data_IF_998271241803
#
_entry.id   IF_998271241803
#
_cell.length_a   1.000
_cell.length_b   1.000
_cell.length_c   1.000
_cell.angle_alpha   90.00
_cell.angle_beta   90.00
_cell.angle_gamma   90.00
#
_symmetry.space_group_name_H-M   'P 1'
#
loop_
_entity.id
_entity.type
_entity.pdbx_description
1 polymer ?
#
# COMPACT_ATOMS: atom_id res chain seq x y z
N UNK A 1 -30.64 -2.18 -4.63
CA UNK A 1 -31.45 -1.84 -5.76
C UNK A 1 -30.11 -1.03 -6.59
N UNK A 2 -29.79 -1.92 -7.30
CA UNK A 2 -29.19 -1.76 -8.20
C UNK A 2 -29.42 -1.21 -9.63
N UNK A 3 -29.39 0.23 -10.00
CA UNK A 3 -29.71 0.73 -10.97
C UNK A 3 -29.22 0.32 -12.50
N UNK A 4 -29.31 -0.59 -13.20
CA UNK A 4 -29.44 -0.94 -14.33
C UNK A 4 -29.20 0.42 -15.02
N UNK A 5 -28.53 1.31 -15.02
CA UNK A 5 -28.23 2.57 -16.35
C UNK A 5 -27.78 2.04 -17.68
N UNK A 6 -28.34 2.04 -18.49
CA UNK A 6 -27.86 1.97 -19.87
C UNK A 6 -27.33 3.10 -20.35
N UNK A 7 -26.10 2.87 -20.19
CA UNK A 7 -25.56 4.14 -20.81
C UNK A 7 -25.76 4.08 -22.03
N UNK A 8 -26.43 5.84 -22.46
CA UNK A 8 -26.62 5.40 -23.75
C UNK A 8 -25.30 6.26 -24.81
N UNK A 9 -24.38 4.73 -25.17
CA UNK A 9 -23.36 5.36 -26.01
C UNK A 9 -24.09 5.85 -27.52
N UNK A 10 -23.21 7.50 -28.01
CA UNK A 10 -23.54 7.69 -29.37
C UNK A 10 -23.66 6.58 -30.32
N UNK A 11 -24.61 6.97 -30.91
CA UNK A 11 -24.31 5.13 -32.34
C UNK A 11 -23.38 5.02 -33.27
N UNK A 12 -23.00 4.04 -32.61
CA UNK A 12 -21.42 4.04 -34.07
C UNK A 12 -21.83 3.45 -34.84
N UNK A 13 -21.98 4.89 -36.02
CA UNK A 13 -22.35 4.38 -36.56
C UNK A 13 -22.02 4.10 -38.33
N UNK A 14 -21.11 3.46 -37.92
CA UNK A 14 -20.17 2.46 -39.18
C UNK A 14 -19.23 1.42 -38.82
N UNK A 15 -19.41 0.59 -37.98
CA UNK A 15 -19.07 -0.53 -37.19
C UNK A 15 -19.18 -1.62 -37.98
N UNK A 16 -18.68 -2.75 -38.10
CA UNK A 16 -19.59 -4.13 -38.32
C UNK A 16 -20.29 -4.72 -36.84
N UNK A 17 -21.34 -5.52 -36.86
CA UNK A 17 -21.87 -6.34 -35.67
C UNK A 17 -21.06 -6.61 -35.10
N UNK A 18 -20.23 -7.67 -35.59
CA UNK A 18 -19.28 -8.34 -34.76
C UNK A 18 -18.41 -7.93 -33.97
N UNK A 19 -17.65 -6.42 -34.38
CA UNK A 19 -17.16 -5.47 -33.99
C UNK A 19 -17.40 -5.14 -32.36
N UNK A 20 -18.73 -4.42 -32.51
CA UNK A 20 -19.72 -4.03 -31.47
C UNK A 20 -19.79 -5.50 -30.57
N UNK A 21 -20.04 -6.16 -30.91
CA UNK A 21 -20.53 -7.70 -30.17
C UNK A 21 -19.29 -7.86 -29.51
N UNK A 22 -18.03 -8.10 -29.81
CA UNK A 22 -17.00 -8.41 -29.15
C UNK A 22 -16.19 -7.08 -28.23
N UNK A 23 -16.65 -5.82 -28.36
CA UNK A 23 -16.41 -4.69 -27.57
C UNK A 23 -17.44 -4.68 -26.00
N UNK A 24 -18.72 -4.87 -26.60
CA UNK A 24 -19.57 -5.19 -25.42
C UNK A 24 -19.34 -6.16 -24.62
N UNK A 25 -18.80 -7.51 -25.30
CA UNK A 25 -19.02 -8.54 -24.51
C UNK A 25 -17.33 -8.43 -23.26
N UNK A 26 -16.32 -7.87 -24.31
CA UNK A 26 -15.01 -7.57 -23.87
C UNK A 26 -15.04 -6.65 -21.95
N UNK A 27 -16.31 -5.56 -22.37
CA UNK A 27 -16.27 -4.78 -21.80
C UNK A 27 -17.44 -5.75 -20.80
N UNK A 28 -18.30 -6.52 -20.68
CA UNK A 28 -18.66 -7.46 -19.68
C UNK A 28 -18.11 -8.20 -19.15
N UNK A 29 -17.03 -8.85 -19.23
CA UNK A 29 -16.13 -9.66 -18.75
C UNK A 29 -14.97 -9.05 -17.92
N UNK A 30 -14.61 -7.60 -18.42
CA UNK A 30 -13.93 -6.86 -17.84
C UNK A 30 -14.61 -6.34 -16.50
N UNK A 31 -15.69 -6.10 -16.96
CA UNK A 31 -16.98 -5.86 -15.27
C UNK A 31 -16.85 -7.10 -13.89
N UNK A 32 -16.26 -8.20 -15.03
CA UNK A 32 -16.57 -9.62 -13.86
C UNK A 32 -14.77 -9.69 -13.41
N UNK A 33 -13.78 -9.20 -13.74
CA UNK A 33 -12.72 -9.13 -13.39
C UNK A 33 -12.24 -8.15 -12.38
N UNK A 34 -12.98 -6.75 -12.83
CA UNK A 34 -12.59 -5.63 -12.14
C UNK A 34 -13.80 -4.84 -11.90
N UNK A 35 -13.97 -4.20 -10.54
CA UNK A 35 -14.88 -3.63 -9.60
C UNK A 35 -14.18 -2.00 -10.41
N UNK A 36 -14.18 -1.47 -10.72
CA UNK A 36 -14.37 0.09 -10.72
C UNK A 36 -14.94 1.62 -10.41
N UNK A 37 -13.82 2.13 -9.33
CA UNK A 37 -14.68 2.79 -8.20
C UNK A 37 -14.23 4.27 -9.38
N UNK A 38 -15.05 5.01 -9.65
CA UNK A 38 -15.33 6.30 -10.25
C UNK A 38 -15.43 7.44 -9.15
N UNK A 39 -14.32 8.70 -9.23
CA UNK A 39 -14.40 9.35 -8.78
C UNK A 39 -14.79 10.63 -9.16
N UNK A 40 -15.14 11.81 -9.23
CA UNK A 40 -15.06 12.97 -10.38
C UNK A 40 -15.51 13.21 -11.63
N UNK A 41 -16.62 12.19 -11.98
CA UNK A 41 -17.72 11.57 -13.12
C UNK A 41 -18.22 12.94 -13.95
N UNK A 42 -18.44 13.60 -12.60
CA UNK A 42 -19.43 15.16 -12.69
C UNK A 42 -18.73 16.53 -13.75
N UNK A 43 -17.34 16.04 -13.31
CA UNK A 43 -16.22 16.65 -13.94
C UNK A 43 -16.23 16.79 -15.64
N UNK A 44 -16.64 16.02 -16.04
CA UNK A 44 -16.24 15.44 -17.45
C UNK A 44 -17.10 16.37 -18.65
N UNK A 45 -16.30 17.08 -19.43
CA UNK A 45 -17.17 18.01 -20.46
C UNK A 45 -18.43 17.30 -21.53
N UNK A 46 -19.24 18.25 -21.33
CA UNK A 46 -20.65 17.33 -22.26
C UNK A 46 -19.63 17.41 -24.11
N UNK A 47 -18.79 18.36 -24.27
CA UNK A 47 -18.16 18.55 -25.54
C UNK A 47 -16.76 17.97 -25.45
N UNK A 48 -16.24 17.84 -26.58
CA UNK A 48 -14.89 17.67 -27.01
C UNK A 48 -13.87 17.71 -25.87
N UNK A 49 -13.38 16.83 -25.39
CA UNK A 49 -11.71 17.14 -24.48
C UNK A 49 -11.10 16.07 -24.56
N UNK A 50 -9.33 16.47 -23.90
CA UNK A 50 -8.09 15.79 -24.45
C UNK A 50 -8.30 15.51 -22.78
N UNK A 51 -8.42 13.66 -22.31
CA UNK A 51 -7.92 12.99 -21.22
C UNK A 51 -6.31 13.23 -21.35
N UNK A 52 -6.08 13.28 -20.09
CA UNK A 52 -4.29 12.38 -19.30
C UNK A 52 -4.55 12.15 -18.23
N UNK A 53 -4.54 10.69 -18.00
CA UNK A 53 -4.11 9.77 -17.50
C UNK A 53 -2.43 9.44 -17.36
N UNK A 54 -2.35 8.86 -16.08
CA UNK A 54 -1.12 8.09 -15.64
C UNK A 54 -1.24 7.28 -16.04
N UNK A 55 0.14 6.07 -16.62
CA UNK A 55 0.12 4.84 -17.32
C UNK A 55 0.79 3.93 -16.38
N UNK A 56 0.11 3.08 -16.15
CA UNK A 56 0.10 1.90 -14.86
C UNK A 56 0.31 0.68 -15.74
N UNK A 57 -0.76 0.32 -16.70
CA UNK A 57 -1.00 -0.89 -17.26
C UNK A 57 -1.39 -1.01 -18.40
N UNK A 58 -0.66 -1.97 -19.17
CA UNK A 58 -1.84 -1.94 -20.48
C UNK A 58 -2.85 -2.10 -20.73
N UNK A 59 -4.08 -2.80 -19.50
CA UNK A 59 -5.52 -2.49 -19.29
C UNK A 59 -5.77 -1.15 -19.15
N UNK A 60 -5.29 -0.29 -18.64
CA UNK A 60 -5.61 1.08 -18.63
C UNK A 60 -6.96 1.44 -19.36
N UNK A 61 -6.67 1.48 -20.65
CA UNK A 61 -7.56 1.86 -21.68
C UNK A 61 -8.50 1.35 -21.60
N UNK A 62 -9.26 -0.10 -21.68
CA UNK A 62 -10.29 -1.07 -20.91
C UNK A 62 -10.66 -0.15 -19.86
N UNK A 63 -10.23 0.00 -18.87
CA UNK A 63 -10.40 0.42 -17.69
C UNK A 63 -11.02 1.63 -17.27
N UNK A 64 -9.89 2.69 -18.80
CA UNK A 64 -10.84 4.11 -18.74
C UNK A 64 -11.93 4.40 -19.04
N UNK A 65 -12.32 3.20 -20.49
CA UNK A 65 -13.21 3.22 -21.10
C UNK A 65 -14.38 2.44 -20.19
N UNK A 66 -14.20 1.81 -19.52
CA UNK A 66 -15.21 1.03 -18.34
C UNK A 66 -15.79 2.28 -17.36
N UNK A 67 -14.74 3.38 -16.92
CA UNK A 67 -15.53 4.58 -16.28
C UNK A 67 -15.82 5.32 -17.08
N UNK A 68 -15.58 5.90 -18.50
CA UNK A 68 -16.06 7.19 -18.75
C UNK A 68 -17.91 6.63 -19.29
N UNK A 69 -18.49 7.64 -19.56
CA UNK A 69 -19.95 7.34 -20.30
C UNK A 69 -19.86 7.16 -21.77
N UNK A 70 -18.78 7.85 -22.38
CA UNK A 70 -18.55 8.50 -23.75
C UNK A 70 -17.62 7.16 -24.20
N UNK A 71 -17.38 7.33 -25.49
CA UNK A 71 -16.54 6.61 -26.46
C UNK A 71 -15.07 7.30 -26.13
N UNK A 72 -13.78 6.63 -26.09
CA UNK A 72 -12.74 7.00 -26.08
C UNK A 72 -12.06 6.75 -27.14
N UNK A 73 -11.44 7.92 -27.80
CA UNK A 73 -10.00 7.65 -29.29
C UNK A 73 -8.89 7.88 -28.22
N UNK A 74 -8.14 6.43 -28.38
CA UNK A 74 -7.05 6.68 -27.92
C UNK A 74 -5.62 6.92 -28.83
N UNK A 75 -4.87 7.55 -28.51
CA UNK A 75 -3.59 8.42 -29.05
C UNK A 75 -2.67 6.97 -29.44
N UNK A 76 -2.12 5.60 -30.06
CA UNK A 76 -1.82 4.77 -29.76
C UNK A 76 -0.30 4.33 -30.43
N UNK A 77 0.62 3.67 -30.39
CA UNK A 77 1.99 3.68 -31.12
C UNK A 77 1.44 2.86 -32.19
N UNK A 78 2.03 3.16 -33.35
CA UNK A 78 1.49 2.38 -34.80
C UNK A 78 1.73 1.33 -34.81
N UNK A 79 2.85 0.28 -33.93
CA UNK A 79 3.16 -1.21 -34.10
C UNK A 79 2.17 -2.00 -33.20
N UNK A 80 1.64 -1.47 -32.14
CA UNK A 80 0.57 -2.01 -31.65
C UNK A 80 -0.55 -1.86 -32.78
N UNK A 81 -0.98 -0.42 -33.13
CA UNK A 81 -2.17 -0.12 -33.62
C UNK A 81 -2.83 -1.36 -34.81
N UNK A 82 -1.33 -1.97 -35.37
CA UNK A 82 -1.36 -2.96 -36.52
C UNK A 82 -1.13 -4.44 -36.26
N UNK A 83 -1.26 -4.59 -34.73
CA UNK A 83 -1.15 -6.11 -34.28
C UNK A 83 -2.74 -7.01 -34.68
N UNK A 84 -2.68 -7.70 -35.26
CA UNK A 84 -3.92 -8.46 -36.35
C UNK A 84 -4.87 -8.71 -35.23
N UNK A 85 -4.29 -8.88 -34.01
CA UNK A 85 -5.83 -9.05 -32.83
C UNK A 85 -6.73 -8.26 -32.41
N UNK A 86 -5.46 -6.88 -32.36
CA UNK A 86 -6.22 -5.64 -31.76
C UNK A 86 -6.40 -4.81 -32.36
N UNK A 87 -6.23 -4.46 -33.82
CA UNK A 87 -6.36 -3.97 -35.09
C UNK A 87 -8.05 -3.34 -35.70
N UNK A 88 -8.62 -4.61 -34.77
CA UNK A 88 -10.04 -4.46 -35.56
C UNK A 88 -10.75 -3.89 -34.30
N UNK A 89 -10.64 -3.76 -32.95
CA UNK A 89 -11.39 -3.49 -31.66
C UNK A 89 -10.60 -2.15 -31.80
N UNK A 90 -9.18 -1.68 -32.11
CA UNK A 90 -8.58 -0.07 -32.84
C UNK A 90 -9.62 0.59 -33.65
N UNK A 91 -9.64 -0.22 -34.25
CA UNK A 91 -10.23 0.63 -35.36
C UNK A 91 -12.06 0.81 -34.98
N UNK A 92 -12.66 0.11 -34.70
CA UNK A 92 -14.27 0.15 -33.64
C UNK A 92 -14.01 1.18 -32.92
N UNK A 93 -13.18 1.76 -31.82
CA UNK A 93 -13.01 2.78 -30.93
C UNK A 93 -12.50 3.85 -31.54
N UNK A 94 -12.36 3.86 -32.94
CA UNK A 94 -11.40 5.50 -33.34
C UNK A 94 -9.98 5.65 -32.81
N UNK A 95 -8.85 5.07 -32.37
CA UNK A 95 -8.43 4.87 -32.35
C UNK A 95 -7.07 5.49 -33.03
N UNK A 96 -5.96 6.32 -32.99
CA UNK A 96 -5.65 7.39 -33.83
C UNK A 96 -4.03 6.63 -33.73
N UNK A 97 -3.55 6.30 -34.44
CA UNK A 97 -2.10 5.41 -34.44
C UNK A 97 -1.01 7.19 -34.74
N UNK A 98 0.09 6.89 -33.49
CA UNK A 98 0.87 7.94 -33.46
C UNK A 98 2.39 6.69 -34.36
N UNK A 99 3.39 7.73 -34.96
CA UNK A 99 5.03 7.38 -34.72
C UNK A 99 5.66 8.44 -34.81
N UNK A 100 6.97 8.97 -34.28
CA UNK A 100 7.96 9.93 -33.85
C UNK A 100 8.22 10.58 -35.52
N UNK A 101 8.09 9.89 -36.62
CA UNK A 101 8.15 10.71 -37.65
C UNK A 101 6.54 11.42 -37.90
N UNK A 102 5.66 10.97 -37.77
CA UNK A 102 4.41 11.23 -38.46
C UNK A 102 3.35 12.17 -37.24
N UNK A 103 4.15 12.66 -35.79
CA UNK A 103 3.56 13.08 -34.72
C UNK A 103 2.83 14.23 -35.10
N UNK A 104 3.38 15.01 -35.62
CA UNK A 104 2.45 16.28 -36.13
C UNK A 104 0.90 15.71 -36.84
N UNK A 105 0.87 14.86 -37.70
CA UNK A 105 -0.53 14.28 -37.78
C UNK A 105 -1.46 13.59 -37.09
N UNK A 106 -0.95 12.85 -36.26
CA UNK A 106 -1.53 12.59 -35.32
C UNK A 106 -2.33 13.51 -33.90
N UNK A 107 -1.59 14.29 -33.96
CA UNK A 107 -1.93 15.52 -32.93
C UNK A 107 -2.79 16.61 -34.05
N UNK A 108 -2.91 16.88 -34.76
CA UNK A 108 -3.96 17.24 -35.51
C UNK A 108 -5.00 16.62 -35.70
N UNK A 109 -5.09 15.43 -36.07
CA UNK A 109 -6.19 14.40 -36.04
C UNK A 109 -7.11 14.17 -34.68
N UNK A 110 -6.14 14.30 -33.70
CA UNK A 110 -6.89 14.60 -31.89
C UNK A 110 -7.41 15.57 -32.11
N UNK A 111 -6.91 17.13 -32.42
CA UNK A 111 -7.28 18.08 -32.44
C UNK A 111 -8.76 17.92 -33.05
N UNK A 112 -8.85 17.81 -34.36
CA UNK A 112 -9.88 17.58 -35.35
C UNK A 112 -10.91 16.79 -34.27
N UNK A 113 -10.54 15.71 -33.78
CA UNK A 113 -11.76 14.89 -33.15
C UNK A 113 -12.14 15.57 -32.14
N UNK A 114 -11.31 16.05 -31.19
CA UNK A 114 -11.43 16.75 -30.08
C UNK A 114 -12.93 17.61 -30.43
N UNK A 115 -12.40 19.04 -31.47
CA UNK A 115 -13.57 19.73 -32.22
C UNK A 115 -14.73 18.92 -32.68
N UNK A 116 -14.24 17.99 -33.22
CA UNK A 116 -16.20 17.27 -33.12
C UNK A 116 -16.99 16.64 -32.70
N UNK A 117 -16.41 16.92 -30.90
CA UNK A 117 -16.82 16.24 -29.77
C UNK A 117 -16.69 15.03 -29.28
N UNK A 118 -15.37 14.39 -29.58
CA UNK A 118 -14.98 13.18 -29.25
C UNK A 118 -14.06 13.62 -28.05
N UNK A 119 -14.17 12.47 -27.49
CA UNK A 119 -12.81 12.55 -26.13
C UNK A 119 -11.78 11.58 -26.72
N UNK A 120 -10.30 12.38 -26.64
CA UNK A 120 -9.40 11.65 -26.91
C UNK A 120 -9.14 11.74 -25.96
N UNK A 121 -8.09 10.38 -25.84
CA UNK A 121 -7.36 10.48 -24.61
C UNK A 121 -5.54 10.19 -25.17
N UNK A 122 -4.68 10.68 -24.06
CA UNK A 122 -2.97 10.99 -24.58
C UNK A 122 -2.59 10.66 -23.22
N UNK A 123 -1.91 9.45 -23.25
CA UNK A 123 -0.50 8.86 -21.91
C UNK A 123 0.44 9.67 -22.03
N UNK A 124 0.28 10.94 -21.18
CA UNK A 124 1.56 11.87 -21.19
C UNK A 124 2.67 11.50 -21.16
N UNK A 125 2.83 10.26 -20.29
CA UNK A 125 4.21 10.10 -19.86
C UNK A 125 4.61 9.23 -21.24
N UNK A 126 4.11 8.90 -21.72
CA UNK A 126 5.22 8.14 -23.39
C UNK A 126 5.08 6.58 -23.34
N UNK A 127 5.24 5.85 -22.09
CA UNK A 127 5.72 5.00 -21.67
C UNK A 127 5.37 4.23 -20.54
N UNK A 128 5.12 2.78 -20.03
CA UNK A 128 4.19 2.37 -19.36
C UNK A 128 5.20 2.71 -17.99
N UNK A 129 4.75 2.97 -16.59
CA UNK A 129 5.37 3.44 -15.27
C UNK A 129 5.96 1.92 -14.59
N UNK A 130 7.66 1.83 -14.75
CA UNK A 130 8.25 0.63 -14.38
C UNK A 130 8.12 0.69 -12.49
N UNK A 131 8.01 1.96 -11.98
CA UNK A 131 7.72 2.06 -10.63
C UNK A 131 6.69 2.31 -9.71
N UNK A 132 5.57 2.37 -10.34
CA UNK A 132 4.24 2.54 -9.93
C UNK A 132 4.00 4.11 -9.77
N UNK A 133 5.20 4.68 -9.79
CA UNK A 133 5.25 6.23 -9.67
C UNK A 133 5.12 7.04 -11.16
N UNK A 134 4.34 8.77 -10.77
CA UNK A 134 4.55 9.50 -11.76
C UNK A 134 5.64 9.85 -12.67
N UNK A 135 6.02 9.33 -14.16
CA UNK A 135 6.71 9.92 -14.82
C UNK A 135 6.61 11.00 -15.14
N UNK A 136 8.06 11.60 -15.67
CA UNK A 136 7.78 12.76 -16.43
C UNK A 136 6.98 13.06 -17.44
N UNK A 137 5.83 14.16 -17.08
CA UNK A 137 5.03 14.18 -18.49
C UNK A 137 6.02 14.96 -19.66
N UNK A 138 5.29 14.50 -20.81
CA UNK A 138 6.01 15.20 -21.94
C UNK A 138 4.75 16.25 -22.72
N UNK A 139 5.36 17.17 -23.30
CA UNK A 139 4.32 18.63 -23.69
C UNK A 139 3.35 18.20 -25.23
N UNK A 140 3.42 17.05 -25.22
CA UNK A 140 2.61 16.63 -27.07
C UNK A 140 1.50 16.96 -26.71
N UNK A 141 0.66 17.18 -25.69
CA UNK A 141 -0.67 16.82 -25.18
C UNK A 141 -0.47 18.62 -24.93
N UNK A 142 0.01 19.42 -24.93
CA UNK A 142 -0.27 20.87 -24.43
C UNK A 142 -1.02 21.49 -26.05
N UNK A 143 0.49 20.96 -27.10
CA UNK A 143 -0.36 21.42 -28.65
C UNK A 143 -1.34 21.21 -29.28
N UNK A 144 -1.66 19.60 -28.54
CA UNK A 144 -3.32 18.88 -29.45
C UNK A 144 -4.14 19.70 -28.41
N UNK A 145 -4.20 20.18 -27.28
CA UNK A 145 -5.29 21.26 -26.31
C UNK A 145 -5.71 22.55 -26.91
N UNK A 146 -4.38 23.22 -26.96
CA UNK A 146 -4.32 24.78 -27.81
C UNK A 146 -5.17 24.62 -29.51
N UNK A 147 -4.32 23.58 -29.66
CA UNK A 147 -5.49 23.18 -31.30
C UNK A 147 -6.57 23.11 -31.49
N UNK A 148 -6.91 22.33 -30.76
CA UNK A 148 -8.38 21.81 -30.37
C UNK A 148 -9.02 23.13 -29.70
N UNK A 149 -8.43 24.07 -29.18
CA UNK A 149 -9.08 24.95 -28.19
C UNK A 149 -10.12 24.60 -26.94
N UNK A 150 -9.79 23.18 -26.62
CA UNK A 150 -10.39 22.57 -25.84
C UNK A 150 -9.62 21.94 -24.37
N UNK A 151 -10.70 21.89 -23.02
CA UNK A 151 -9.63 21.36 -22.37
C UNK A 151 -9.24 20.25 -21.78
N UNK A 152 -8.53 20.13 -21.10
CA UNK A 152 -7.72 19.01 -20.51
C UNK A 152 -8.39 18.47 -18.57
N UNK A 153 -8.84 17.22 -19.25
CA UNK A 153 -8.89 16.48 -18.16
C UNK A 153 -7.92 15.30 -17.57
N UNK A 154 -6.87 16.19 -16.21
CA UNK A 154 -6.50 14.88 -15.60
C UNK A 154 -6.78 13.81 -15.22
N UNK A 155 -6.67 12.59 -15.08
CA UNK A 155 -7.10 11.30 -14.64
C UNK A 155 -6.47 10.03 -14.12
N UNK A 156 -6.60 9.93 -13.01
CA UNK A 156 -5.92 9.36 -12.48
C UNK A 156 -6.29 8.10 -11.94
N UNK A 157 -5.52 6.96 -12.33
CA UNK A 157 -5.88 5.61 -12.87
C UNK A 157 -5.00 4.77 -11.09
N UNK A 158 -5.52 4.08 -10.16
CA UNK A 158 -4.89 3.78 -9.15
C UNK A 158 -5.53 2.40 -8.64
N UNK A 159 -4.69 1.51 -7.78
CA UNK A 159 -4.39 -0.10 -7.59
C UNK A 159 -4.25 -0.94 -8.47
N UNK A 160 -4.03 -0.50 -9.64
CA UNK A 160 -3.51 -1.12 -11.02
C UNK A 160 -2.19 -1.94 -10.55
N UNK A 161 -1.07 -1.07 -10.21
CA UNK A 161 0.42 -1.78 -9.66
C UNK A 161 0.22 -2.96 -8.34
N UNK A 162 0.38 -3.91 -9.09
CA UNK A 162 0.46 -5.48 -8.05
C UNK A 162 -0.27 -6.13 -8.74
N UNK A 163 -0.83 -5.97 -9.40
CA UNK A 163 -2.05 -6.94 -10.45
C UNK A 163 -1.25 -7.91 -11.59
N UNK A 164 -2.01 -9.18 -11.93
CA UNK A 164 -1.08 -9.61 -13.32
C UNK A 164 -1.07 -9.65 -14.51
N UNK A 165 -1.27 -7.90 -14.59
CA UNK A 165 -1.07 -6.94 -15.78
C UNK A 165 -0.42 -5.82 -15.28
N UNK A 166 0.57 -5.85 -14.24
CA UNK A 166 1.81 -5.03 -14.12
C UNK A 166 2.81 -5.25 -13.86
N UNK A 167 3.68 -4.27 -13.72
CA UNK A 167 5.65 -5.34 -13.96
C UNK A 167 5.65 -5.34 -12.41
N UNK A 168 4.91 -5.10 -11.76
CA UNK A 168 5.52 -5.45 -10.51
C UNK A 168 5.84 -7.17 -10.23
N UNK A 169 6.94 -7.46 -9.52
CA UNK A 169 7.06 -9.20 -9.65
C UNK A 169 7.27 -9.89 -10.62
N UNK A 170 7.33 -9.25 -12.14
CA UNK A 170 7.75 -9.76 -13.25
C UNK A 170 7.37 -9.90 -14.30
N UNK A 171 7.48 -11.01 -15.01
CA UNK A 171 6.80 -10.99 -16.23
C UNK A 171 5.37 -10.44 -16.64
N UNK A 172 4.33 -10.14 -17.56
CA UNK A 172 3.16 -10.59 -17.57
C UNK A 172 2.75 -12.08 -17.38
N UNK A 173 0.98 -12.03 -16.99
CA UNK A 173 0.80 -13.33 -17.29
C UNK A 173 1.40 -14.87 -16.28
N UNK A 174 2.19 -14.55 -15.61
CA UNK A 174 3.01 -15.19 -14.61
C UNK A 174 2.94 -15.02 -13.28
N UNK A 175 1.73 -14.36 -13.18
CA UNK A 175 0.96 -14.26 -11.96
C UNK A 175 -0.32 -14.84 -11.34
N UNK A 176 -0.07 -15.04 -10.17
CA UNK A 176 -1.57 -16.01 -9.53
C UNK A 176 -2.14 -14.71 -9.31
N UNK A 177 -3.59 -14.40 -9.21
CA UNK A 177 -4.63 -13.06 -8.62
C UNK A 177 -4.30 -13.46 -7.30
N UNK A 178 -4.39 -11.72 -6.59
CA UNK A 178 -4.34 -11.96 -5.34
C UNK A 178 -5.81 -11.61 -4.65
N UNK A 179 -6.54 -11.28 -5.23
CA UNK A 179 -7.92 -10.68 -4.91
C UNK A 179 -8.93 -10.20 -6.42
N UNK A 180 -10.49 -11.15 -6.59
CA UNK A 180 -10.93 -11.31 -7.69
C UNK A 180 -12.44 -10.39 -7.02
N UNK A 181 -12.91 -9.65 -7.47
CA UNK A 181 -12.72 -8.79 -8.38
C UNK A 181 -11.85 -7.41 -7.94
N UNK A 182 -10.89 -7.44 -9.25
CA UNK A 182 -9.26 -6.39 -8.42
C UNK A 182 -10.55 -4.87 -8.41
N UNK A 183 -10.01 -4.65 -7.59
CA UNK A 183 -10.53 -3.26 -7.36
C UNK A 183 -9.88 -2.22 -8.00
N UNK A 184 -10.30 -1.44 -8.97
CA UNK A 184 -9.41 -0.15 -9.23
C UNK A 184 -10.18 1.43 -9.25
N UNK A 185 -9.35 2.25 -8.51
CA UNK A 185 -9.93 3.75 -8.39
C UNK A 185 -9.97 4.29 -9.67
N UNK A 186 -10.89 5.28 -10.04
CA UNK A 186 -10.36 5.63 -11.46
C UNK A 186 -11.02 7.05 -10.67
N UNK A 187 -10.18 8.55 -10.83
CA UNK A 187 -10.55 9.77 -10.33
C UNK A 187 -10.44 10.81 -11.95
N UNK A 188 -11.45 11.28 -12.37
CA UNK A 188 -11.38 12.16 -13.01
C UNK A 188 -10.89 13.88 -12.35
N UNK A 189 -10.02 14.62 -12.61
CA UNK A 189 -9.52 15.90 -12.03
C UNK A 189 -10.53 16.93 -12.71
N UNK A 190 -10.87 18.48 -12.54
CA UNK A 190 -11.41 19.32 -12.93
C UNK A 190 -11.02 19.49 -14.18
N UNK A 191 -11.63 20.08 -15.31
CA UNK A 191 -10.93 20.53 -16.62
C UNK A 191 -10.68 21.82 -16.39
N UNK A 192 -9.06 22.20 -16.89
CA UNK A 192 -8.33 22.79 -17.03
C UNK A 192 -8.24 23.27 -18.29
N UNK A 193 -8.31 24.68 -18.57
CA UNK A 193 -8.14 25.05 -19.58
C UNK A 193 -6.86 25.30 -20.47
N UNK A 194 -7.23 25.40 -21.41
CA UNK A 194 -5.81 25.09 -22.60
C UNK A 194 -4.58 25.94 -22.43
N UNK A 195 -4.99 27.51 -21.80
CA UNK A 195 -3.94 28.24 -21.19
C UNK A 195 -3.30 27.31 -19.25
N UNK A 196 -4.31 27.02 -18.95
CA UNK A 196 -3.86 26.32 -17.55
C UNK A 196 -3.22 25.35 -17.74
N UNK A 197 -3.15 24.49 -18.68
CA UNK A 197 -3.17 23.20 -18.85
C UNK A 197 -1.29 23.43 -18.95
N UNK A 198 -0.59 23.68 -18.45
CA UNK A 198 0.88 22.82 -18.66
C UNK A 198 1.57 21.74 -17.19
N UNK A 199 2.55 21.96 -18.10
CA UNK A 199 3.41 20.30 -17.12
C UNK A 199 3.44 20.51 -15.56
N UNK A 200 3.60 21.54 -15.78
CA UNK A 200 3.64 22.10 -13.66
C UNK A 200 2.28 21.89 -12.96
N UNK A 201 1.05 22.43 -13.40
CA UNK A 201 -0.18 21.91 -13.56
C UNK A 201 -0.71 20.76 -13.40
N UNK A 202 -0.76 20.37 -14.60
CA UNK A 202 -1.31 18.74 -15.07
C UNK A 202 -0.51 17.92 -13.69
N UNK A 203 0.47 18.18 -14.01
CA UNK A 203 1.63 17.43 -13.03
C UNK A 203 0.82 17.30 -11.04
N UNK A 204 0.54 18.62 -10.93
CA UNK A 204 -0.09 19.27 -9.70
C UNK A 204 -1.21 18.08 -9.31
N UNK A 205 -1.76 18.23 -10.18
CA UNK A 205 -3.49 17.85 -10.80
C UNK A 205 -3.73 16.30 -10.28
N UNK A 206 -2.58 15.38 -11.40
CA UNK A 206 -2.65 14.21 -11.49
C UNK A 206 -2.30 13.67 -9.71
N UNK A 207 -1.09 14.46 -9.04
CA UNK A 207 -0.36 13.89 -7.73
C UNK A 207 -1.90 14.18 -7.03
N UNK A 208 -2.93 15.28 -6.86
CA UNK A 208 -3.82 15.24 -5.82
C UNK A 208 -5.21 14.43 -6.04
N UNK A 209 -5.34 13.55 -7.31
CA UNK A 209 -6.48 12.73 -7.89
C UNK A 209 -5.58 11.58 -7.43
N UNK A 210 -3.91 11.52 -7.35
CA UNK A 210 -3.44 10.27 -6.40
C UNK A 210 -3.43 10.13 -5.28
N UNK A 211 -3.37 11.37 -4.69
CA UNK A 211 -4.16 11.12 -2.95
C UNK A 211 -5.32 10.75 -2.72
N UNK A 212 -6.36 11.54 -3.35
CA UNK A 212 -7.46 11.14 -3.70
C UNK A 212 -7.66 9.59 -3.28
N UNK A 213 -7.44 8.65 -4.65
CA UNK A 213 -7.71 7.54 -4.66
C UNK A 213 -6.79 6.56 -3.94
N UNK A 214 -5.73 7.39 -3.14
CA UNK A 214 -4.91 6.59 -2.35
C UNK A 214 -5.38 6.11 -1.25
N UNK A 215 -6.20 7.47 -0.78
CA UNK A 215 -6.89 7.78 0.44
C UNK A 215 -7.84 6.48 0.81
N UNK A 216 -8.57 6.56 -0.42
CA UNK A 216 -9.87 5.30 -0.76
C UNK A 216 -9.24 3.95 -0.37
N UNK A 217 -7.90 3.78 -0.32
CA UNK A 217 -7.65 2.60 0.05
C UNK A 217 -8.43 1.53 0.83
N UNK A 218 -8.68 -0.01 0.75
CA UNK A 218 -9.14 -0.70 1.63
C UNK A 218 -7.98 -0.39 2.89
N UNK A 219 -6.87 -0.97 2.54
CA UNK A 219 -5.48 -1.22 3.37
C UNK A 219 -5.78 -0.12 4.43
N UNK A 220 -5.87 0.94 4.64
CA UNK A 220 -6.01 2.57 5.08
C UNK A 220 -7.09 2.08 6.03
N UNK A 221 -8.09 1.74 5.83
CA UNK A 221 -8.85 1.25 7.17
C UNK A 221 -8.88 -0.08 7.81
N UNK A 222 -7.89 -0.81 7.52
CA UNK A 222 -7.56 -1.90 8.31
C UNK A 222 -7.45 -1.56 9.54
N UNK A 223 -8.07 -2.64 10.67
CA UNK A 223 -7.10 -2.53 11.82
C UNK A 223 -5.37 -3.22 11.81
N UNK A 224 -4.64 -2.55 12.25
CA UNK A 224 -3.30 -3.02 12.34
C UNK A 224 -2.92 -4.16 12.68
N UNK A 225 -3.67 -5.06 14.20
CA UNK A 225 -3.81 -6.41 14.34
C UNK A 225 -3.91 -7.35 13.58
N UNK A 226 -5.31 -7.10 12.23
CA UNK A 226 -5.97 -7.57 11.33
C UNK A 226 -4.48 -8.03 10.08
N UNK A 227 -4.36 -6.92 9.56
CA UNK A 227 -3.04 -6.29 8.80
C UNK A 227 -1.98 -7.23 8.86
N UNK A 228 -1.64 -7.21 10.52
CA UNK A 228 -0.22 -8.44 10.62
C UNK A 228 -0.75 -10.08 10.74
N UNK A 229 -2.02 -10.10 11.22
CA UNK A 229 -2.55 -11.64 11.17
C UNK A 229 -2.25 -11.93 9.46
N UNK A 230 -2.90 -10.86 8.57
CA UNK A 230 -3.12 -11.86 7.22
C UNK A 230 -1.81 -11.81 6.82
N UNK A 231 -0.94 -10.65 7.01
CA UNK A 231 0.39 -10.79 6.57
C UNK A 231 1.09 -12.07 6.87
N UNK A 232 0.97 -12.10 8.31
CA UNK A 232 2.03 -13.68 9.02
C UNK A 232 1.13 -14.66 8.26
N UNK A 233 -0.09 -15.05 8.04
CA UNK A 233 -0.83 -16.41 7.79
C UNK A 233 -0.58 -16.79 5.97
N UNK A 234 0.00 -15.76 5.50
CA UNK A 234 0.41 -15.50 3.94
C UNK A 234 1.15 -17.10 3.52
N UNK A 235 1.82 -17.07 4.34
CA UNK A 235 2.92 -18.28 4.14
C UNK A 235 3.67 -18.53 5.75
N UNK A 236 2.62 -19.76 6.53
CA UNK A 236 3.14 -19.68 8.10
C UNK A 236 4.25 -20.52 8.13
N UNK A 237 4.76 -20.90 7.57
CA UNK A 237 6.14 -22.08 7.38
C UNK A 237 6.75 -21.27 6.60
N UNK A 238 7.02 -20.24 6.29
CA UNK A 238 8.82 -19.45 6.11
C UNK A 238 8.96 -18.35 7.02
N UNK A 239 10.27 -18.72 7.09
CA UNK A 239 11.05 -17.83 8.16
C UNK A 239 10.51 -16.61 7.96
N UNK A 240 10.31 -15.81 9.71
CA UNK A 240 9.81 -14.02 9.78
C UNK A 240 11.37 -13.91 9.93
N UNK A 241 11.63 -14.00 11.13
CA UNK A 241 13.00 -13.31 11.85
C UNK A 241 14.00 -14.11 12.35
N UNK A 242 15.27 -13.85 11.64
CA UNK A 242 16.36 -14.49 12.38
C UNK A 242 17.47 -13.92 13.43
N UNK A 243 17.30 -14.34 13.94
CA UNK A 243 18.48 -13.58 15.32
C UNK A 243 19.69 -13.61 14.95
N UNK A 244 20.44 -11.98 14.71
CA UNK A 244 21.23 -11.85 14.08
C UNK A 244 22.94 -12.24 15.49
N UNK A 245 22.37 -12.31 17.05
CA UNK A 245 23.06 -12.69 18.05
C UNK A 245 23.21 -14.18 18.25
N UNK A 246 22.21 -14.97 17.80
CA UNK A 246 22.39 -16.86 18.05
C UNK A 246 21.61 -17.81 16.76
N UNK A 247 21.74 -16.70 15.24
CA UNK A 247 21.09 -17.41 14.21
C UNK A 247 20.29 -18.30 14.43
N UNK A 248 19.42 -18.31 15.35
CA UNK A 248 17.90 -19.06 14.92
C UNK A 248 16.54 -18.33 14.45
N UNK A 249 16.05 -19.23 14.18
CA UNK A 249 15.28 -18.59 13.35
C UNK A 249 13.57 -19.09 13.59
N UNK A 250 12.73 -17.84 13.84
CA UNK A 250 11.85 -18.07 13.73
C UNK A 250 10.43 -18.03 12.45
N UNK A 251 9.79 -18.90 12.40
CA UNK A 251 9.18 -18.73 11.29
C UNK A 251 7.35 -17.64 12.04
N UNK A 252 7.09 -17.71 10.71
CA UNK A 252 5.40 -16.58 10.57
C UNK A 252 4.62 -17.23 11.49
N UNK A 253 4.10 -18.61 11.42
CA UNK A 253 3.24 -19.29 12.15
C UNK A 253 3.50 -19.18 13.42
N UNK A 254 4.66 -19.33 14.36
CA UNK A 254 4.90 -19.68 15.13
C UNK A 254 5.47 -18.47 16.27
N UNK A 255 5.38 -17.30 15.25
CA UNK A 255 5.87 -15.82 15.61
C UNK A 255 4.24 -15.60 16.19
N UNK A 256 3.13 -15.69 15.14
CA UNK A 256 2.06 -15.21 15.69
C UNK A 256 1.26 -16.32 16.69
N UNK A 257 1.83 -17.81 16.70
CA UNK A 257 1.04 -18.68 18.09
C UNK A 257 1.70 -17.91 19.41
N UNK A 258 2.97 -17.47 19.15
CA UNK A 258 3.91 -16.62 20.39
C UNK A 258 2.91 -15.00 20.78
N UNK A 259 3.16 -14.35 19.91
CA UNK A 259 2.28 -13.49 20.24
C UNK A 259 0.52 -13.49 20.49
N UNK A 260 -0.01 -14.35 19.76
CA UNK A 260 -1.73 -14.44 20.51
C UNK A 260 -1.52 -15.04 21.35
N UNK A 261 -0.41 -15.75 22.03
CA UNK A 261 -0.50 -16.24 23.23
C UNK A 261 -0.58 -15.25 24.83
N UNK A 262 0.11 -14.43 24.21
CA UNK A 262 1.33 -13.32 25.02
C UNK A 262 -0.22 -12.54 25.10
N UNK A 263 -0.65 -11.83 24.09
CA UNK A 263 -1.50 -10.86 23.70
C UNK A 263 -2.63 -11.04 24.54
N UNK A 264 -3.01 -12.80 24.37
CA UNK A 264 -4.20 -13.28 25.74
C UNK A 264 -4.12 -12.72 27.22
N UNK A 265 -2.51 -12.85 27.43
CA UNK A 265 -2.67 -12.82 28.57
C UNK A 265 -2.32 -11.34 28.74
N UNK A 266 -1.54 -10.39 28.10
CA UNK A 266 -2.37 -9.07 28.38
C UNK A 266 -3.58 -8.54 28.21
N UNK A 267 -4.62 -9.49 27.31
CA UNK A 267 -5.98 -8.45 27.54
C UNK A 267 -6.29 -9.03 28.66
N UNK A 268 -5.74 -10.57 29.74
CA UNK A 268 -6.63 -10.51 30.77
C UNK A 268 -5.52 -9.79 32.38
N UNK A 269 -4.07 -9.35 31.99
CA UNK A 269 -3.81 -9.34 33.30
C UNK A 269 -3.54 -7.66 33.39
N UNK A 270 -3.63 -6.59 32.20
CA UNK A 270 -3.50 -5.37 31.91
C UNK A 270 -4.69 -4.98 31.55
N UNK A 271 -5.50 -3.71 32.60
CA UNK A 271 -6.70 -3.13 32.22
C UNK A 271 -6.55 -2.42 31.14
N UNK A 272 -5.23 -1.53 31.57
CA UNK A 272 -4.74 -0.39 30.36
C UNK A 272 -4.57 -0.67 28.97
N UNK A 273 -4.46 0.66 28.56
CA UNK A 273 -4.65 0.64 26.81
C UNK A 273 -3.42 0.53 26.59
N UNK A 274 -2.47 1.07 27.22
CA UNK A 274 -1.02 1.51 26.48
C UNK A 274 -0.17 0.49 27.75
N UNK A 275 1.04 0.18 27.05
CA UNK A 275 1.40 -0.96 27.39
C UNK A 275 3.00 -0.31 26.60
N UNK A 276 4.18 0.01 27.97
CA UNK A 276 5.20 0.15 27.36
C UNK A 276 6.22 -0.87 27.35
N UNK A 277 7.36 -1.14 26.20
CA UNK A 277 7.55 -1.92 25.59
C UNK A 277 9.14 -1.23 25.76
N UNK A 278 10.41 -1.86 26.61
CA UNK A 278 11.72 -2.04 26.43
C UNK A 278 12.01 -2.81 26.08
N UNK A 279 12.50 -2.91 25.09
CA UNK A 279 13.55 -3.90 24.25
C UNK A 279 13.86 -3.63 22.57
N UNK A 280 15.26 -4.20 22.16
CA UNK A 280 15.74 -3.66 21.00
C UNK A 280 15.50 -4.47 20.01
N UNK A 281 15.31 -3.99 19.29
CA UNK A 281 15.40 -5.00 17.52
C UNK A 281 16.00 -6.42 18.11
N UNK A 282 14.83 -7.32 17.93
CA UNK A 282 15.33 -8.64 18.26
C UNK A 282 13.95 -9.59 18.43
N UNK A 283 13.56 -11.26 18.16
CA UNK A 283 12.09 -11.85 18.35
C UNK A 283 11.44 -11.20 19.43
N UNK A 284 11.67 -10.71 20.63
CA UNK A 284 11.60 -10.67 21.72
C UNK A 284 10.71 -9.11 21.44
N UNK A 285 11.51 -8.15 21.16
CA UNK A 285 10.87 -6.65 21.13
C UNK A 285 9.59 -6.73 19.42
N UNK A 286 10.18 -7.91 18.43
CA UNK A 286 8.45 -8.39 17.72
C UNK A 286 7.68 -8.75 18.13
N UNK A 287 7.59 -9.37 19.03
CA UNK A 287 6.74 -10.58 19.93
C UNK A 287 6.15 -9.49 20.73
N UNK A 288 6.85 -8.78 21.43
CA UNK A 288 6.15 -7.85 22.34
C UNK A 288 5.13 -6.75 21.16
N UNK A 289 5.61 -6.05 20.65
CA UNK A 289 4.76 -4.78 19.95
C UNK A 289 3.49 -6.02 19.01
N UNK A 290 3.92 -7.10 18.65
CA UNK A 290 2.42 -7.75 17.96
C UNK A 290 1.71 -8.19 18.89
N UNK A 291 2.38 -8.82 19.77
CA UNK A 291 1.49 -9.04 21.14
C UNK A 291 0.44 -7.61 21.72
N UNK A 292 0.90 -6.96 22.25
CA UNK A 292 0.33 -5.39 22.45
C UNK A 292 -1.17 -5.17 21.39
N UNK A 293 -0.41 -5.16 19.95
CA UNK A 293 -1.54 -4.95 19.55
C UNK A 293 -2.60 -5.76 18.87
N UNK A 294 -2.58 -6.93 18.75
CA UNK A 294 -3.36 -8.42 18.65
C UNK A 294 -4.27 -7.85 20.14
N UNK A 295 -3.54 -7.88 21.23
CA UNK A 295 -4.52 -7.79 22.31
C UNK A 295 -5.54 -6.25 22.27
N UNK A 296 -5.31 -5.42 21.15
CA UNK A 296 -6.39 -4.49 21.11
C UNK A 296 -5.96 -3.24 22.16
N UNK A 297 -4.50 -3.58 22.36
CA UNK A 297 -3.72 -2.36 22.76
C UNK A 297 -2.55 -1.53 22.26
N UNK A 298 -2.19 -0.49 22.76
CA UNK A 298 -1.26 0.48 22.05
C UNK A 298 -0.30 0.27 22.73
N UNK A 299 1.45 -0.81 21.58
CA UNK A 299 2.68 -0.53 22.17
C UNK A 299 2.82 1.20 22.24
N UNK A 300 3.56 1.56 23.15
CA UNK A 300 4.59 2.70 23.47
C UNK A 300 5.92 2.10 24.05
N UNK A 301 6.87 2.18 22.55
CA UNK A 301 8.59 1.82 22.75
C UNK A 301 9.12 2.83 23.40
N UNK A 302 9.77 2.48 24.86
CA UNK A 302 10.26 3.68 25.01
C UNK A 302 12.00 3.84 24.48
N UNK A 303 12.05 5.22 24.47
CA UNK A 303 13.74 5.52 24.10
C UNK A 303 14.54 5.20 25.75
N UNK A 304 15.32 3.91 25.70
CA UNK A 304 15.70 3.31 26.70
C UNK A 304 17.16 4.61 26.52
N UNK A 305 17.45 4.89 25.55
CA UNK A 305 18.57 5.72 25.59
C UNK A 305 18.79 7.68 26.08
N UNK A 306 17.74 8.04 26.23
CA UNK A 306 17.25 9.19 26.73
C UNK A 306 17.32 9.32 28.20
N UNK A 307 17.31 10.30 28.93
CA UNK A 307 17.72 10.75 29.89
C UNK A 307 16.88 10.11 30.61
N UNK A 308 16.73 10.12 32.25
CA UNK A 308 16.11 9.27 32.86
C UNK A 308 14.58 10.23 33.03
N UNK A 309 14.60 11.91 33.41
CA UNK A 309 13.64 12.78 33.26
C UNK A 309 12.35 12.75 31.88
N UNK A 310 13.44 12.58 30.93
CA UNK A 310 12.67 12.23 29.44
C UNK A 310 11.86 11.13 28.97
N UNK A 311 12.48 9.41 30.24
CA UNK A 311 11.85 8.17 30.29
C UNK A 311 10.70 8.87 31.51
N UNK A 312 10.85 9.48 32.46
CA UNK A 312 9.46 9.66 33.29
C UNK A 312 8.78 10.69 32.98
N UNK A 313 8.98 11.67 31.63
CA UNK A 313 7.86 12.67 31.13
C UNK A 313 7.22 11.70 30.05
N UNK A 314 7.74 10.71 28.91
CA UNK A 314 7.10 10.19 28.28
C UNK A 314 6.33 9.08 29.46
N UNK A 315 6.75 8.37 30.09
CA UNK A 315 5.73 7.13 30.87
C UNK A 315 4.94 8.02 31.61
N UNK A 316 4.94 9.27 32.12
CA UNK A 316 3.85 9.79 32.88
C UNK A 316 2.78 10.39 31.47
N UNK A 317 2.71 10.60 30.48
CA UNK A 317 2.29 10.98 29.61
C UNK A 317 1.22 9.96 28.84
N UNK A 318 2.18 9.13 28.40
CA UNK A 318 1.24 8.05 27.96
C UNK A 318 0.36 7.14 29.16
N UNK A 319 0.46 7.23 30.31
CA UNK A 319 0.01 6.77 31.74
C UNK A 319 0.34 5.85 31.56
N UNK A 320 1.93 4.86 31.85
CA UNK A 320 2.03 3.54 31.55
C UNK A 320 2.62 3.28 32.81
N UNK A 321 1.40 1.78 33.25
CA UNK A 321 1.35 1.11 34.49
C UNK A 321 2.27 -0.08 33.92
N UNK A 322 2.40 -0.56 33.05
CA UNK A 322 2.95 -1.82 32.61
C UNK A 322 3.92 -1.74 31.94
N UNK A 323 5.44 -1.56 31.57
CA UNK A 323 6.06 -2.32 30.77
C UNK A 323 6.62 -3.74 30.55
N UNK A 324 6.64 -4.02 29.01
CA UNK A 324 6.69 -5.56 28.56
C UNK A 324 8.85 -5.63 28.68
N UNK A 325 9.65 -6.37 29.49
CA UNK A 325 10.94 -6.01 28.89
C UNK A 325 11.57 -7.71 29.10
N UNK A 326 13.07 -7.74 29.34
CA UNK A 326 13.73 -8.96 29.41
C UNK A 326 14.67 -8.20 31.10
N UNK A 327 15.04 -9.61 31.51
CA UNK A 327 15.97 -9.53 32.68
C UNK A 327 17.55 -9.18 32.22
N UNK A 328 17.71 -9.63 31.33
CA UNK A 328 18.65 -8.71 30.38
C UNK A 328 19.12 -7.57 29.99
N UNK A 329 17.66 -6.36 29.81
CA UNK A 329 17.62 -5.18 29.64
C UNK A 329 17.61 -4.56 31.26
N UNK A 330 16.84 -4.97 32.06
CA UNK A 330 16.52 -4.44 33.46
C UNK A 330 18.12 -4.47 34.00
N UNK A 331 18.69 -5.48 33.79
CA UNK A 331 20.54 -5.23 34.41
C UNK A 331 20.97 -4.22 33.86
N UNK A 332 20.86 -4.27 32.17
CA UNK A 332 21.87 -3.46 31.82
C UNK A 332 21.97 -1.57 31.73
N UNK A 333 20.07 -1.71 32.60
CA UNK A 333 19.17 0.07 32.19
C UNK A 333 19.23 -0.61 34.21
N UNK A 334 20.17 -0.25 35.34
CA UNK A 334 20.11 -0.10 36.28
C UNK A 334 19.37 0.90 36.54
N UNK A 335 19.96 2.32 36.22
CA UNK A 335 18.99 3.44 36.62
C UNK A 335 17.59 3.74 35.89
N UNK A 336 17.23 2.93 34.77
CA UNK A 336 15.43 3.12 34.31
C UNK A 336 14.77 3.10 35.10
N UNK A 337 13.67 4.39 34.93
CA UNK A 337 12.93 4.02 36.22
C UNK A 337 11.78 3.17 35.98
N UNK A 338 11.78 2.22 35.99
CA UNK A 338 10.62 1.19 36.38
C UNK A 338 9.42 0.84 36.53
N UNK A 339 8.38 1.17 35.57
CA UNK A 339 7.21 0.82 36.84
C UNK A 339 7.07 -0.40 37.13
N UNK A 340 6.02 -0.10 38.54
CA UNK A 340 5.68 -0.88 39.79
C UNK A 340 5.59 -2.96 38.97
N UNK A 341 4.98 -2.25 37.71
CA UNK A 341 4.60 -3.77 37.22
C UNK A 341 5.15 -3.81 35.70
N UNK A 342 6.61 -5.14 35.90
CA UNK A 342 7.68 -5.59 34.95
C UNK A 342 7.41 -6.96 34.06
N UNK A 343 6.93 -6.97 33.09
CA UNK A 343 6.59 -8.22 32.23
C UNK A 343 7.76 -8.36 31.87
N UNK A 344 8.43 -9.73 32.18
CA UNK A 344 10.19 -10.35 31.56
C UNK A 344 9.61 -11.25 31.03
N UNK A 345 9.63 -11.13 29.39
CA UNK A 345 9.22 -12.07 28.79
C UNK A 345 10.01 -13.35 29.02
N UNK A 346 10.74 -14.08 29.15
CA UNK A 346 11.50 -15.23 29.41
C UNK A 346 11.29 -15.68 30.85
N UNK A 347 9.99 -15.36 31.46
CA UNK A 347 9.28 -15.40 32.95
C UNK A 347 8.28 -15.92 32.32
N UNK A 348 7.59 -15.42 31.59
CA UNK A 348 5.67 -15.29 31.24
C UNK A 348 5.92 -16.60 29.64
N UNK A 349 6.78 -16.29 29.10
CA UNK A 349 6.72 -17.20 27.78
C UNK A 349 6.91 -18.90 27.86
N UNK A 350 7.80 -19.07 29.28
CA UNK A 350 7.97 -20.55 29.32
C UNK A 350 6.58 -21.19 29.53
N UNK A 351 5.77 -20.41 30.72
CA UNK A 351 4.45 -20.78 31.45
C UNK A 351 3.38 -20.94 30.13
N UNK A 352 3.77 -20.21 28.86
CA UNK A 352 2.92 -20.39 27.67
C UNK A 352 2.87 -21.22 26.46
N UNK A 353 3.90 -22.14 26.91
CA UNK A 353 4.45 -23.19 26.35
C UNK A 353 3.22 -23.93 25.22
N UNK A 354 2.05 -24.70 25.92
CA UNK A 354 1.40 -25.21 25.56
C UNK A 354 0.24 -24.21 24.85
N UNK A 355 -0.11 -23.44 25.24
CA UNK A 355 -0.99 -22.00 24.59
C UNK A 355 -0.56 -21.91 23.28
N UNK A 356 0.95 -21.56 23.31
CA UNK A 356 2.06 -20.96 22.50
C UNK A 356 1.59 -21.89 21.17
N UNK A 357 1.64 -23.65 21.57
CA UNK A 357 1.73 -24.74 20.48
C UNK A 357 0.45 -24.69 19.86
N UNK A 358 -1.02 -24.99 20.78
CA UNK A 358 -2.10 -24.44 20.54
C UNK A 358 -2.67 -23.20 19.47
N UNK A 359 -2.22 -22.29 19.11
CA UNK A 359 -2.54 -20.95 18.83
C UNK A 359 -1.79 -21.24 17.32
N UNK A 360 -0.36 -21.39 17.75
CA UNK A 360 0.09 -21.61 16.22
C UNK A 360 -0.87 -22.78 15.59
N UNK A 361 -1.10 -23.81 15.62
CA UNK A 361 -1.74 -25.16 15.32
C UNK A 361 -2.92 -25.07 14.92
N UNK A 362 -3.97 -23.99 15.10
CA UNK A 362 -5.13 -23.61 15.15
C UNK A 362 -4.76 -22.32 14.43
N UNK A 363 -4.11 -21.41 14.31
CA UNK A 363 -3.75 -20.52 13.56
C UNK A 363 -3.17 -20.95 11.78
N UNK A 364 -2.42 -22.39 11.63
CA UNK A 364 -2.58 -22.42 10.71
C UNK A 364 -3.68 -23.33 9.67
N UNK A 365 -4.97 -23.83 10.52
CA UNK A 365 -5.99 -24.58 10.02
C UNK A 365 -6.86 -23.61 9.50
N UNK A 366 -7.05 -22.20 10.40
CA UNK A 366 -8.43 -21.45 9.55
C UNK A 366 -8.22 -20.23 9.43
N UNK A 367 -8.52 -20.13 8.30
CA UNK A 367 -8.18 -18.60 7.67
C UNK A 367 -8.51 -17.53 8.77
N UNK A 368 -8.02 -16.27 8.08
CA UNK A 368 -7.53 -15.15 9.19
C UNK A 368 -8.66 -14.73 9.50
N UNK A 369 -9.58 -14.35 8.73
CA UNK A 369 -11.11 -13.83 9.14
C UNK A 369 -11.94 -14.80 10.48
N UNK A 370 -11.51 -16.10 10.30
CA UNK A 370 -11.98 -17.15 11.60
C UNK A 370 -11.17 -16.55 12.84
N UNK A 371 -9.50 -16.43 12.64
CA UNK A 371 -8.73 -16.46 13.75
C UNK A 371 -8.79 -14.67 14.63
N UNK A 372 -9.32 -13.95 13.43
CA UNK A 372 -9.37 -12.68 13.93
C UNK A 372 -10.76 -12.24 14.45
N UNK A 373 -11.75 -12.77 13.96
CA UNK A 373 -12.91 -13.41 15.10
C UNK A 373 -12.92 -13.93 16.18
N UNK A 374 -12.37 -15.07 16.47
CA UNK A 374 -11.87 -15.66 17.96
C UNK A 374 -10.90 -15.17 18.60
N UNK A 375 -10.36 -14.49 18.34
CA UNK A 375 -9.26 -13.51 19.43
C UNK A 375 -10.05 -11.84 18.93
N UNK A 376 -11.01 -11.42 19.07
CA UNK A 376 -11.71 -10.13 19.00
C UNK A 376 -11.16 -9.02 18.29
N UNK A 377 -10.33 -9.47 17.10
CA UNK A 377 -9.41 -8.43 16.94
C UNK A 377 -10.59 -7.62 15.34
N UNK A 378 -10.48 -6.20 15.63
CA UNK A 378 -11.49 -5.17 14.87
C UNK A 378 -10.68 -5.55 13.38
N UNK A 379 -11.80 -6.07 12.37
CA UNK A 379 -11.17 -5.41 11.30
C UNK A 379 -11.29 -4.33 10.84
N UNK A 380 -11.50 -2.90 11.11
CA UNK A 380 -11.40 -1.65 10.85
C UNK A 380 -10.86 -1.18 12.04
N UNK A 381 -9.62 -0.38 11.74
CA UNK A 381 -9.26 0.83 13.03
C UNK A 381 -9.46 2.14 12.55
N UNK A 382 -8.58 2.61 10.87
CA UNK A 382 -8.69 3.56 10.52
C UNK A 382 -7.83 4.96 11.37
N UNK A 383 -8.41 6.03 11.70
CA UNK A 383 -7.75 6.83 12.19
C UNK A 383 -7.69 6.68 14.13
N UNK A 384 -7.95 5.80 14.38
CA UNK A 384 -7.96 5.14 15.69
C UNK A 384 -6.90 4.94 16.18
N UNK A 385 -6.16 5.20 17.35
CA UNK A 385 -4.97 5.48 17.82
C UNK A 385 -4.29 4.06 18.06
N UNK A 386 -3.37 3.71 17.17
CA UNK A 386 -2.44 2.40 16.89
C UNK A 386 -1.15 2.33 17.65
N UNK A 387 -0.38 2.86 17.86
CA UNK A 387 0.63 3.11 18.33
C UNK A 387 1.12 4.78 19.33
N UNK A 388 2.00 4.99 20.08
CA UNK A 388 2.32 6.19 20.74
C UNK A 388 3.57 6.10 20.62
N UNK A 389 4.73 6.93 19.88
CA UNK A 389 6.07 7.47 19.66
C UNK A 389 6.04 8.56 20.42
N UNK A 390 7.32 8.52 20.84
CA UNK A 390 8.10 10.04 21.46
C UNK A 390 8.87 10.75 20.30
N UNK A 391 8.52 11.63 20.33
CA UNK A 391 10.30 12.86 19.67
C UNK A 391 11.11 13.47 20.77
N UNK A 392 12.57 13.88 20.37
CA UNK A 392 13.09 14.03 21.72
C UNK A 392 12.88 15.67 21.80
N UNK A 393 11.99 16.11 21.33
CA UNK A 393 12.01 17.43 21.70
C UNK A 393 13.32 18.72 21.55
N UNK A 394 13.77 19.20 20.51
CA UNK A 394 14.76 20.08 20.37
C UNK A 394 14.83 21.27 21.71
N UNK A 395 14.01 21.12 22.35
CA UNK A 395 14.45 22.10 23.21
C UNK A 395 13.45 22.03 24.63
N UNK A 396 12.37 20.56 25.05
CA UNK A 396 12.23 20.75 26.43
C UNK A 396 11.53 19.17 26.51
N UNK A 397 10.74 18.36 27.40
CA UNK A 397 9.97 17.76 27.52
C UNK A 397 9.69 16.57 26.19
N UNK A 398 9.66 15.24 25.81
CA UNK A 398 9.33 14.44 25.06
C UNK A 398 8.07 14.56 24.60
N UNK A 399 7.57 14.74 23.44
CA UNK A 399 6.17 15.08 23.04
C UNK A 399 5.61 13.90 22.42
N UNK A 400 4.55 12.95 23.12
CA UNK A 400 3.84 11.81 22.45
C UNK A 400 3.27 12.03 21.65
N UNK A 401 3.52 11.47 20.26
CA UNK A 401 2.94 11.54 18.80
C UNK A 401 1.79 10.27 18.65
N UNK A 402 0.38 10.32 18.68
CA UNK A 402 -0.25 9.00 18.46
C UNK A 402 -0.15 8.98 16.87
N UNK A 403 0.31 7.87 16.48
CA UNK A 403 -0.46 7.10 15.19
C UNK A 403 -1.67 6.40 15.11
N UNK A 404 -2.48 6.88 14.29
CA UNK A 404 -3.77 5.89 13.83
C UNK A 404 -3.04 4.41 13.13
N UNK A 405 -3.82 4.13 13.11
CA UNK A 405 -3.45 2.83 12.40
C UNK A 405 -3.62 2.79 10.64
N UNK A 406 -4.26 3.85 10.45
CA UNK A 406 -3.71 4.56 8.93
C UNK A 406 -3.05 5.22 8.51
N UNK A 407 -2.11 5.74 9.48
CA UNK A 407 -0.59 6.33 9.62
C UNK A 407 0.32 5.17 9.41
N UNK A 408 0.17 4.08 9.95
CA UNK A 408 1.17 2.53 9.99
C UNK A 408 0.60 2.14 8.57
N UNK A 409 -0.19 1.82 8.62
CA UNK A 409 -0.67 1.40 7.30
C UNK A 409 -0.48 1.75 5.90
N UNK A 410 -0.43 2.89 6.11
CA UNK A 410 -0.47 4.16 5.19
C UNK A 410 1.05 4.56 4.62
N UNK A 411 2.07 4.45 5.52
CA UNK A 411 3.53 4.71 5.53
C UNK A 411 4.49 2.75 5.19
N UNK A 412 3.49 1.76 5.24
CA UNK A 412 3.94 0.60 5.28
C UNK A 412 3.52 0.04 3.64
N UNK A 413 2.18 0.61 3.55
CA UNK A 413 1.79 0.41 2.34
C UNK A 413 2.47 1.12 0.73
N UNK A 414 3.27 2.54 1.27
CA UNK A 414 3.64 3.24 0.48
C UNK A 414 5.52 2.86 0.03
N UNK A 415 5.92 2.71 1.58
CA UNK A 415 7.35 1.49 1.50
C UNK A 415 7.37 0.51 0.55
N UNK A 416 6.01 -0.34 0.82
CA UNK A 416 6.13 -1.71 -0.14
C UNK A 416 5.93 -1.47 -1.44
N UNK A 417 5.57 0.04 -2.03
CA UNK A 417 5.60 0.16 -3.46
C UNK A 417 6.63 0.41 -3.92
N UNK A 418 7.77 0.88 -3.22
CA UNK A 418 9.06 1.95 -3.42
C UNK A 418 10.39 0.86 -3.62
N UNK A 419 9.90 0.03 -2.28
CA UNK A 419 10.88 -1.36 -2.35
C UNK A 419 10.99 -2.38 -2.99
N UNK A 420 9.80 -2.60 -3.10
CA UNK A 420 9.47 -4.00 -4.51
C UNK A 420 9.93 -5.37 -3.99
N UNK A 421 10.24 -5.71 -2.07
CA UNK A 421 11.00 -6.14 -2.53
C UNK A 421 10.56 -7.58 -2.90
N UNK A 422 11.07 -8.95 -2.80
CA UNK A 422 10.91 -10.01 -3.39
C UNK A 422 10.81 -10.75 -2.05
N UNK A 423 10.16 -12.18 -2.53
CA UNK A 423 10.30 -13.09 -1.16
C UNK A 423 11.23 -13.63 -1.00
N UNK A 424 12.91 -13.20 -1.92
CA UNK A 424 13.99 -13.60 -1.86
C UNK A 424 15.12 -12.60 -0.73
N UNK A 425 14.33 -11.49 -0.74
CA UNK A 425 14.42 -10.34 0.23
C UNK A 425 14.72 -10.83 1.61
N UNK A 426 15.83 -9.86 2.21
CA UNK A 426 15.97 -9.77 3.65
C UNK A 426 16.69 -8.87 4.19
N UNK A 427 16.03 -8.23 5.03
CA UNK A 427 16.11 -6.54 5.79
C UNK A 427 16.86 -6.73 6.86
N UNK A 428 17.99 -6.02 6.97
CA UNK A 428 18.83 -6.12 8.46
C UNK A 428 17.89 -5.35 9.29
N UNK A 429 17.52 -5.57 10.18
CA UNK A 429 16.55 -4.69 11.09
C UNK A 429 17.44 -5.03 12.57
N UNK A 430 18.09 -3.38 12.51
CA UNK A 430 19.15 -2.79 13.73
C UNK A 430 18.63 -2.14 13.96
N UNK A 431 17.40 -1.46 13.25
CA UNK A 431 17.14 0.12 13.93
C UNK A 431 15.95 0.14 14.92
N UNK A 432 16.52 0.89 16.04
CA UNK A 432 15.21 0.66 17.37
C UNK A 432 14.16 1.06 17.01
N UNK A 433 12.82 -0.01 17.50
CA UNK A 433 11.73 0.26 17.11
C UNK A 433 10.77 1.34 18.09
N UNK A 434 11.24 2.41 18.75
CA UNK A 434 11.29 3.62 19.70
C UNK A 434 11.33 4.98 18.55
N UNK A 435 12.06 4.34 17.33
CA UNK A 435 12.36 5.36 16.39
C UNK A 435 11.40 5.02 15.15
N UNK A 436 10.61 6.19 14.50
CA UNK A 436 9.40 6.07 13.28
C UNK A 436 9.92 5.19 12.28
N UNK A 437 11.34 4.87 12.03
CA UNK A 437 11.62 4.60 10.84
C UNK A 437 11.83 2.85 11.52
N UNK A 438 12.48 2.59 12.52
CA UNK A 438 12.57 1.23 13.02
C UNK A 438 11.35 0.42 13.55
N UNK A 439 10.17 1.53 13.65
CA UNK A 439 8.86 1.35 13.93
C UNK A 439 8.00 0.54 12.94
N UNK A 440 8.41 1.41 11.87
CA UNK A 440 7.41 1.23 10.15
C UNK A 440 8.36 -0.06 9.49
N UNK A 441 9.47 -0.03 9.18
CA UNK A 441 10.20 -0.19 7.97
C UNK A 441 10.75 -2.06 8.64
N UNK A 442 11.66 -2.20 9.77
CA UNK A 442 12.03 -3.43 10.38
C UNK A 442 10.79 -3.94 11.40
N UNK A 443 10.11 -3.03 12.26
CA UNK A 443 8.66 -4.06 12.67
C UNK A 443 7.36 -4.29 11.65
N UNK A 444 6.83 -3.38 11.72
CA UNK A 444 5.55 -3.21 10.94
C UNK A 444 5.47 -4.10 9.59
N UNK A 445 6.08 -3.26 8.73
CA UNK A 445 6.18 -3.84 7.31
C UNK A 445 7.07 -5.46 7.23
N UNK A 446 8.23 -6.03 7.54
CA UNK A 446 8.18 -7.11 7.57
C UNK A 446 7.15 -8.58 7.55
N UNK A 447 6.19 -8.04 8.77
CA UNK A 447 5.21 -8.32 9.22
C UNK A 447 4.13 -8.77 8.11
N UNK A 448 3.80 -7.63 7.77
CA UNK A 448 2.46 -7.18 6.93
C UNK A 448 2.96 -7.79 5.58
N UNK A 449 4.11 -7.20 4.83
CA UNK A 449 3.97 -7.42 3.75
C UNK A 449 4.91 -8.66 3.27
N UNK A 450 5.41 -9.20 4.33
CA UNK A 450 6.50 -10.59 4.68
C UNK A 450 7.96 -10.95 3.98
N UNK A 451 8.11 -9.49 3.97
CA UNK A 451 9.68 -9.76 4.22
C UNK A 451 10.89 -10.21 5.07
N UNK A 452 11.56 -11.13 4.94
CA UNK A 452 12.34 -12.01 6.27
C UNK A 452 12.86 -10.53 6.88
N UNK A 453 13.09 -10.91 8.20
CA UNK A 453 14.98 -10.20 8.39
C UNK A 453 15.23 -10.73 9.17
N UNK A 454 16.99 -10.05 9.09
CA UNK A 454 18.12 -10.32 10.28
C UNK A 454 17.71 -9.56 10.94
N UNK A 455 17.47 -9.85 12.81
CA UNK A 455 17.60 -8.82 13.92
C UNK A 455 18.73 -8.51 14.03
N UNK A 456 19.36 -7.20 14.63
CA UNK A 456 20.59 -7.14 15.64
C UNK A 456 20.37 -5.97 16.73
N UNK A 457 20.91 -6.09 17.68
CA UNK A 457 20.15 -5.28 19.06
C UNK A 457 20.81 -3.53 18.82
N UNK A 458 22.00 -3.46 18.04
CA UNK A 458 22.65 -2.13 18.06
C UNK A 458 23.08 -2.10 16.60
N UNK A 459 22.62 -0.78 16.51
CA UNK A 459 22.76 -0.29 15.01
C UNK A 459 24.38 0.50 14.89
N UNK A 460 25.22 0.31 15.92
CA UNK A 460 26.22 0.66 15.96
C UNK A 460 27.75 -0.07 15.84
N UNK A 461 27.24 -1.45 16.06
CA UNK A 461 27.99 -2.64 16.04
C UNK A 461 28.23 -2.91 14.15
N UNK A 462 29.10 -1.66 13.65
CA UNK A 462 28.68 -1.94 12.23
C UNK A 462 29.69 -3.32 11.66
N UNK A 463 30.78 -3.61 12.23
CA UNK A 463 31.38 -5.07 11.82
C UNK A 463 30.64 -6.07 11.97
N UNK A 464 29.94 -6.64 12.87
CA UNK A 464 28.48 -7.10 13.24
C UNK A 464 27.39 -7.17 12.69
N UNK A 465 27.41 -6.07 12.28
CA UNK A 465 26.22 -5.87 10.92
C UNK A 465 26.80 -6.49 9.72
N UNK A 466 27.91 -5.87 9.42
CA UNK A 466 28.56 -6.01 7.73
C UNK A 466 28.67 -8.06 8.14
N UNK A 467 29.09 -8.51 9.22
CA UNK A 467 29.09 -10.07 9.13
C UNK A 467 27.58 -10.59 8.49
N UNK A 468 26.67 -9.78 8.89
CA UNK A 468 25.11 -10.84 8.83
C UNK A 468 24.65 -10.36 7.51
N UNK A 469 25.31 -9.15 6.99
CA UNK A 469 25.20 -8.67 5.08
C UNK A 469 25.74 -10.25 4.77
N UNK A 470 26.89 -10.54 5.01
CA UNK A 470 27.54 -11.38 4.49
C UNK A 470 27.36 -12.43 3.96
N UNK A 471 26.81 -13.09 5.73
CA UNK A 471 26.39 -14.16 5.74
C UNK A 471 24.73 -14.65 5.11
N UNK A 472 23.41 -13.51 5.16
CA UNK A 472 22.42 -13.64 4.30
C UNK A 472 22.27 -13.25 3.34
#
# INVERSE_FOLDING_TARGET
MALLLIVNHKPMAQSSFAARTFYFLGLGLARLIYRVVVSGRENLPAGGFLLLPNHITWVDAILLQLACPRQIRFIIDEGYYRQGFLHPFLRLTGAIPITPRRAKDAMRAAADAIRAGDIVCLFPEGQLSRSGTLLRLRRGYELISRQAEAPVVPVWLDQLWGSIFSFQGGRFFTKWPQSLPYRVAVAFGRPLRPDEGDIATVREELLKLGEICYSQRSILREHLAFACLRGLKRRAFSTAIIDGMDHSSLSRGKLLGVAVALARHLRQRCPEHRIGIVLPPGKGGVVANLAVVLAGKIPVNLNFTSSREAIVSAQTQAGLKTIISARAMAKRLEEFPWTPEVLHLEEVLPAMKPAIIAWWMLSLAMPAAMVARLLHIPRVGDREEAILLFTSGSAGAPKGVPLSHRNILGNVSQFAALLDSTRNDLIVASLPFFHSFGCTVTLWYPIIDGVRIVTYPSPLEAAKIAALVERY
#
